data_IF_093625418142
#
_entry.id   IF_093625418142
#
_cell.length_a   1.000
_cell.length_b   1.000
_cell.length_c   1.000
_cell.angle_alpha   90.00
_cell.angle_beta   90.00
_cell.angle_gamma   90.00
#
_symmetry.space_group_name_H-M   'P 1'
#
loop_
_entity.id
_entity.type
_entity.pdbx_description
1 polymer ?
#
# COMPACT_ATOMS: atom_id res chain seq x y z
N UNK A 1 9.66 -9.21 6.26
CA UNK A 1 9.51 -9.57 5.03
C UNK A 1 8.10 -10.13 4.54
N UNK A 2 7.59 -9.85 2.85
CA UNK A 2 6.02 -10.07 2.34
C UNK A 2 6.05 -10.96 1.25
N UNK A 3 4.69 -11.52 1.05
CA UNK A 3 4.87 -12.47 -0.04
C UNK A 3 4.60 -11.79 -1.69
N UNK A 4 4.31 -10.48 -1.35
CA UNK A 4 3.56 -9.46 -2.56
C UNK A 4 3.93 -8.09 -2.14
N UNK A 5 4.43 -7.03 -2.97
CA UNK A 5 4.93 -5.74 -2.45
C UNK A 5 4.25 -4.69 -3.70
N UNK A 6 3.04 -4.02 -3.38
CA UNK A 6 3.10 -2.68 -4.45
C UNK A 6 4.22 -2.07 -4.97
N UNK A 7 5.33 -2.59 -5.69
CA UNK A 7 6.65 -1.41 -5.81
C UNK A 7 6.46 -0.60 -6.78
N UNK A 8 5.52 -0.43 -8.04
CA UNK A 8 4.82 0.44 -8.67
C UNK A 8 4.12 1.54 -7.72
N UNK A 9 3.88 0.99 -6.98
CA UNK A 9 2.37 1.91 -6.16
C UNK A 9 3.36 2.74 -5.05
N UNK A 10 4.09 1.83 -4.53
CA UNK A 10 5.67 2.85 -3.92
C UNK A 10 6.30 3.72 -4.14
N UNK A 11 6.86 3.30 -5.54
CA UNK A 11 7.53 4.19 -6.45
C UNK A 11 6.94 5.13 -6.65
N UNK A 12 5.47 5.42 -7.59
CA UNK A 12 4.63 6.56 -7.70
C UNK A 12 4.47 7.08 -6.36
N UNK A 13 4.14 7.32 -5.21
CA UNK A 13 3.98 7.94 -4.02
C UNK A 13 5.29 8.42 -3.39
N UNK A 14 6.54 7.94 -3.57
CA UNK A 14 7.72 8.19 -3.26
C UNK A 14 8.57 9.19 -3.76
N UNK A 15 7.90 9.58 -5.04
CA UNK A 15 8.16 10.25 -6.18
C UNK A 15 7.59 11.77 -6.25
N UNK A 16 6.82 11.68 -5.23
CA UNK A 16 6.09 12.76 -4.85
C UNK A 16 6.02 13.14 -3.00
N UNK A 17 7.08 12.31 -2.42
CA UNK A 17 7.05 12.86 -1.34
C UNK A 17 6.31 11.93 0.00
N UNK A 18 5.23 11.32 -0.31
CA UNK A 18 4.41 10.45 0.37
C UNK A 18 4.68 9.08 0.47
N UNK A 19 5.70 8.73 0.14
CA UNK A 19 6.55 7.26 0.62
C UNK A 19 7.82 7.73 1.05
N UNK A 20 8.30 7.05 1.90
CA UNK A 20 9.67 6.66 1.92
C UNK A 20 10.70 6.46 0.45
N UNK A 21 12.02 6.89 0.08
CA UNK A 21 12.70 5.91 -0.85
C UNK A 21 12.67 4.51 -0.49
N UNK A 22 12.04 3.71 -1.87
CA UNK A 22 12.39 2.49 -1.83
C UNK A 22 14.34 1.82 -2.20
N UNK A 23 14.76 1.21 -1.01
CA UNK A 23 16.48 1.48 -1.19
C UNK A 23 16.48 -0.33 -1.89
N UNK A 24 15.64 -0.97 -1.30
CA UNK A 24 15.81 -2.49 -2.21
C UNK A 24 14.51 -3.08 -1.81
N UNK A 25 14.02 -3.77 -2.89
CA UNK A 25 13.10 -4.38 -3.09
C UNK A 25 13.05 -6.28 -3.68
N UNK A 26 13.41 -7.13 -3.34
CA UNK A 26 13.84 -8.63 -3.76
C UNK A 26 14.02 -9.87 -2.93
N UNK A 27 13.93 -10.81 -3.74
CA UNK A 27 13.61 -12.02 -3.26
C UNK A 27 14.64 -12.49 -1.75
N UNK A 28 14.63 -13.58 -1.27
CA UNK A 28 15.61 -13.44 -0.36
C UNK A 28 16.65 -14.41 -0.34
N UNK A 29 16.72 -14.46 -1.50
CA UNK A 29 17.77 -15.37 -2.62
C UNK A 29 18.74 -14.60 -3.11
N UNK A 30 17.82 -12.61 -2.92
CA UNK A 30 18.84 -11.66 -3.34
C UNK A 30 18.75 -11.47 -4.64
N UNK A 31 17.62 -12.69 -5.59
CA UNK A 31 16.98 -12.06 -6.81
C UNK A 31 16.04 -10.89 -6.66
N UNK A 32 16.69 -9.75 -7.52
CA UNK A 32 15.87 -9.25 -8.03
C UNK A 32 14.69 -8.76 -8.77
N UNK A 33 13.29 -9.26 -8.25
CA UNK A 33 12.11 -9.73 -8.67
C UNK A 33 10.97 -8.36 -8.87
N UNK A 34 11.97 -7.55 -9.20
CA UNK A 34 11.49 -6.25 -9.83
C UNK A 34 10.78 -6.17 -11.43
N UNK A 35 11.05 -7.72 -11.90
CA UNK A 35 10.35 -7.82 -12.93
C UNK A 35 9.16 -8.78 -13.00
N UNK A 36 8.80 -9.55 -11.57
CA UNK A 36 7.35 -10.18 -11.62
C UNK A 36 6.22 -9.65 -10.91
N UNK A 37 6.08 -8.27 -10.35
CA UNK A 37 4.96 -7.87 -9.67
C UNK A 37 3.98 -8.34 -10.67
N UNK A 38 3.63 -8.60 -11.73
CA UNK A 38 2.38 -9.05 -12.39
C UNK A 38 2.21 -10.49 -12.23
N UNK A 39 2.77 -11.50 -12.46
CA UNK A 39 2.83 -12.74 -12.93
C UNK A 39 2.79 -14.09 -11.50
N UNK A 40 2.72 -13.45 -10.54
CA UNK A 40 2.02 -14.49 -9.65
C UNK A 40 0.61 -14.33 -9.08
N UNK A 41 0.07 -14.68 -10.60
CA UNK A 41 -1.44 -15.28 -10.37
C UNK A 41 -1.30 -16.31 -11.43
N UNK A 42 0.06 -16.90 -11.42
CA UNK A 42 0.03 -18.36 -12.31
C UNK A 42 0.41 -19.26 -11.23
N UNK A 43 -0.63 -20.72 -11.39
CA UNK A 43 0.49 -21.83 -10.52
C UNK A 43 0.31 -22.35 -9.11
N UNK A 44 -1.21 -21.88 -8.87
CA UNK A 44 -1.08 -22.92 -7.28
C UNK A 44 -2.50 -22.64 -6.99
N UNK A 45 -3.61 -22.94 -7.63
CA UNK A 45 -4.71 -23.64 -7.31
C UNK A 45 -4.71 -24.66 -5.95
N UNK A 46 -4.28 -23.81 -4.77
CA UNK A 46 -3.81 -25.03 -3.94
C UNK A 46 -4.90 -23.95 -2.65
N UNK A 47 -6.27 -24.62 -2.52
CA UNK A 47 -6.97 -24.54 -1.49
C UNK A 47 -6.41 -24.12 0.03
N UNK A 48 -5.75 -23.23 0.07
CA UNK A 48 -4.87 -23.40 1.30
C UNK A 48 -3.87 -21.62 1.58
N UNK A 49 -3.73 -21.21 2.22
CA UNK A 49 -2.54 -19.82 2.25
C UNK A 49 -1.63 -20.13 1.64
N UNK A 50 -1.92 -19.17 0.14
CA UNK A 50 -0.61 -18.77 -0.48
C UNK A 50 1.02 -18.93 -0.04
N UNK A 51 2.04 -19.20 0.10
CA UNK A 51 3.14 -19.23 0.78
C UNK A 51 4.09 -18.69 -0.68
N UNK A 52 3.75 -17.44 -1.35
CA UNK A 52 5.25 -17.28 -2.24
C UNK A 52 6.24 -17.38 -1.31
N UNK A 53 7.06 -17.12 -2.74
CA UNK A 53 8.61 -16.76 -2.18
C UNK A 53 8.54 -15.34 -1.22
N UNK A 54 9.47 -15.52 -0.32
CA UNK A 54 9.48 -14.43 0.88
C UNK A 54 10.12 -13.03 -0.05
N UNK A 55 10.04 -11.66 0.02
CA UNK A 55 10.92 -10.42 -0.28
C UNK A 55 11.13 -9.95 1.00
N UNK A 56 12.36 -9.00 0.85
CA UNK A 56 12.75 -8.26 1.39
C UNK A 56 12.50 -6.70 1.10
N UNK A 57 12.14 -5.96 1.59
CA UNK A 57 11.65 -4.48 1.45
C UNK A 57 12.38 -3.56 1.91
N UNK A 58 13.46 -2.54 1.58
CA UNK A 58 14.20 -1.98 2.37
C UNK A 58 13.95 -0.69 1.97
N UNK A 59 13.56 0.21 2.97
CA UNK A 59 13.45 1.76 2.22
C UNK A 59 13.78 2.79 3.48
N UNK A 60 13.92 3.59 3.13
CA UNK A 60 14.56 4.72 4.20
C UNK A 60 13.38 4.58 5.49
N UNK A 61 14.23 4.86 6.96
CA UNK A 61 13.61 5.17 7.84
C UNK A 61 13.09 6.27 7.98
N UNK A 62 12.06 6.60 8.02
CA UNK A 62 10.96 7.68 8.73
C UNK A 62 11.13 7.35 10.01
N UNK A 63 11.18 8.96 10.66
CA UNK A 63 10.64 9.06 12.28
C UNK A 63 9.18 9.77 12.26
N UNK A 64 8.62 9.40 13.25
CA UNK A 64 7.36 9.67 13.01
C UNK A 64 6.21 8.76 14.33
N UNK A 65 5.03 8.95 14.33
CA UNK A 65 4.19 8.00 14.76
C UNK A 65 3.16 7.52 14.54
N UNK A 66 2.74 6.46 14.54
CA UNK A 66 1.37 5.67 13.63
C UNK A 66 0.39 6.03 13.82
N UNK A 67 -0.50 6.24 12.51
CA UNK A 67 -1.92 7.28 13.30
C UNK A 67 -2.71 6.13 14.12
N UNK A 68 -2.37 5.04 14.33
CA UNK A 68 -3.20 4.21 15.34
C UNK A 68 -3.04 4.77 17.03
N UNK A 69 -1.55 5.28 16.98
CA UNK A 69 -1.12 5.23 18.67
C UNK A 69 -1.94 6.52 19.01
N UNK A 70 -2.27 7.37 17.72
CA UNK A 70 -2.71 9.08 18.28
C UNK A 70 -4.45 8.56 17.99
N UNK A 71 -4.56 9.39 19.23
CA UNK A 71 -6.70 9.57 18.71
C UNK A 71 -6.92 10.03 17.42
N UNK A 72 -7.81 9.75 16.88
CA UNK A 72 -8.44 10.76 15.96
C UNK A 72 -8.28 11.88 15.76
N UNK A 73 -8.89 12.64 16.92
CA UNK A 73 -9.40 14.17 17.40
C UNK A 73 -7.90 14.55 17.36
N UNK A 74 -6.51 13.85 17.79
CA UNK A 74 -5.30 14.64 17.44
C UNK A 74 -4.65 14.59 16.16
N UNK A 75 -5.04 13.92 15.57
CA UNK A 75 -4.79 14.44 13.83
C UNK A 75 -4.36 15.38 13.14
N UNK A 76 -3.40 15.62 12.33
CA UNK A 76 -3.50 16.80 11.42
C UNK A 76 -4.18 16.82 10.86
N UNK A 77 -5.42 18.42 10.52
CA UNK A 77 -6.17 18.65 10.38
C UNK A 77 -6.82 18.39 8.17
N UNK A 78 -5.14 18.45 7.89
CA UNK A 78 -4.90 18.24 6.66
C UNK A 78 -4.83 16.64 5.79
N UNK A 79 -4.59 15.72 7.14
CA UNK A 79 -4.55 14.20 7.17
C UNK A 79 -5.25 13.71 5.92
N UNK A 80 -6.50 13.86 5.83
CA UNK A 80 -7.89 13.78 4.69
C UNK A 80 -7.14 14.32 3.60
N UNK A 81 -6.89 15.47 3.54
CA UNK A 81 -6.35 15.81 1.77
C UNK A 81 -5.26 14.98 1.30
N UNK A 82 -4.10 15.25 2.66
CA UNK A 82 -3.03 14.55 1.69
C UNK A 82 -3.18 12.75 2.03
N UNK A 83 -3.87 12.39 2.05
CA UNK A 83 -4.42 10.71 1.91
C UNK A 83 -5.40 10.61 0.03
N UNK A 84 -6.13 11.94 0.16
CA UNK A 84 -6.50 11.90 -0.73
C UNK A 84 -5.81 12.55 -2.08
N UNK A 85 -4.40 13.15 -1.92
CA UNK A 85 -4.00 13.88 -2.77
C UNK A 85 -3.10 12.61 -2.94
N UNK A 86 -2.46 11.66 -2.10
CA UNK A 86 -1.89 9.88 -2.51
C UNK A 86 -2.71 9.42 -3.17
N UNK A 87 -4.07 9.05 -2.89
CA UNK A 87 -4.75 8.37 -3.85
C UNK A 87 -5.35 8.98 -5.60
N UNK A 88 -5.37 10.11 -5.09
CA UNK A 88 -4.83 10.99 -7.10
C UNK A 88 -3.64 10.49 -7.58
N UNK A 89 -2.49 10.79 -6.95
CA UNK A 89 -1.27 10.01 -7.82
C UNK A 89 -1.13 8.72 -8.14
N UNK A 90 -2.15 7.46 -7.51
CA UNK A 90 -1.95 6.74 -7.76
C UNK A 90 -2.83 6.61 -8.97
N UNK A 91 -4.00 6.62 -9.03
CA UNK A 91 -5.18 6.61 -9.78
C UNK A 91 -4.80 7.08 -10.77
N UNK A 92 -4.19 8.30 -10.98
CA UNK A 92 -3.45 8.59 -12.29
C UNK A 92 -2.85 7.69 -13.51
N UNK A 93 -1.75 7.25 -12.60
CA UNK A 93 -0.79 5.94 -12.91
C UNK A 93 -1.59 4.83 -13.12
N UNK A 94 -3.34 4.83 -13.02
CA UNK A 94 -3.77 3.03 -13.27
C UNK A 94 -3.23 2.47 -12.04
N UNK A 95 -3.19 2.86 -10.95
CA UNK A 95 -2.32 2.03 -9.59
C UNK A 95 -3.66 2.41 -8.55
N UNK A 96 -3.90 1.09 -7.11
CA UNK A 96 -4.87 1.45 -6.40
C UNK A 96 -3.84 1.13 -4.86
N UNK A 97 -4.09 1.93 -4.33
CA UNK A 97 -3.60 1.02 -2.49
C UNK A 97 -4.33 0.00 -2.30
N UNK A 98 -4.06 -0.83 -2.33
CA UNK A 98 -4.89 -2.40 -1.56
C UNK A 98 -5.66 -2.42 -0.57
N UNK A 99 -4.56 -2.22 0.44
CA UNK A 99 -5.21 -1.79 2.26
C UNK A 99 -4.42 -0.59 2.69
N UNK A 100 -5.08 0.70 2.46
CA UNK A 100 -5.25 1.96 3.34
C UNK A 100 -6.14 1.97 4.89
N UNK A 101 -5.31 1.82 5.93
CA UNK A 101 -5.64 1.67 6.68
C UNK A 101 -4.53 2.54 8.50
N UNK A 102 -5.04 2.96 9.15
CA UNK A 102 -4.56 3.69 10.44
C UNK A 102 -2.61 2.90 10.98
N UNK A 103 -3.56 1.68 11.02
CA UNK A 103 -2.77 0.56 12.01
C UNK A 103 -1.52 0.56 11.08
N UNK A 104 -1.67 0.44 9.61
CA UNK A 104 -0.49 -0.11 9.41
C UNK A 104 0.41 0.92 8.30
N UNK A 105 -0.49 1.42 7.68
CA UNK A 105 0.05 2.56 6.83
C UNK A 105 -0.10 3.69 7.17
N UNK A 106 0.12 4.80 8.36
CA UNK A 106 -0.28 5.92 7.47
C UNK A 106 0.67 6.17 8.87
N UNK A 107 1.64 7.15 8.82
CA UNK A 107 2.51 7.64 10.12
C UNK A 107 2.22 9.48 9.32
N UNK A 108 2.08 9.60 10.91
CA UNK A 108 2.66 11.06 10.83
C UNK A 108 4.22 11.80 11.46
N UNK A 109 4.74 12.67 10.66
CA UNK A 109 5.26 12.84 11.06
C UNK A 109 5.47 14.52 11.44
N UNK A 110 6.81 14.85 11.60
CA UNK A 110 6.52 16.70 12.23
C UNK A 110 5.84 18.03 11.12
N UNK A 111 6.29 17.14 9.80
CA UNK A 111 5.13 17.86 8.55
C UNK A 111 4.56 17.38 7.66
N UNK A 112 4.07 15.95 7.42
CA UNK A 112 3.17 15.59 6.57
C UNK A 112 3.08 14.05 7.32
N UNK A 113 1.76 13.66 6.36
CA UNK A 113 1.53 12.41 6.43
C UNK A 113 2.28 11.36 5.24
N UNK A 114 2.63 10.69 5.96
CA UNK A 114 3.67 9.20 5.29
C UNK A 114 2.46 8.23 5.25
N UNK A 115 3.31 7.39 3.94
CA UNK A 115 2.09 5.90 3.77
C UNK A 115 3.36 5.25 3.59
N UNK A 116 3.22 4.15 4.77
CA UNK A 116 3.89 2.43 4.08
C UNK A 116 3.10 1.71 4.40
N UNK A 117 4.05 0.55 4.19
CA UNK A 117 3.57 -0.80 3.92
C UNK A 117 2.10 -1.13 2.80
N UNK A 118 2.85 -0.83 1.96
CA UNK A 118 1.99 -0.70 0.27
C UNK A 118 1.90 -2.24 -0.32
N UNK A 119 0.38 -2.36 -0.47
CA UNK A 119 0.05 -3.62 -1.48
C UNK A 119 -0.68 -3.00 -2.26
N UNK A 120 0.06 -2.49 -3.44
CA UNK A 120 -0.18 -1.65 -4.65
C UNK A 120 -0.33 -2.51 -5.56
N UNK A 121 -1.04 -2.31 -6.65
CA UNK A 121 -1.90 -3.52 -7.77
C UNK A 121 -2.19 -2.58 -8.90
N UNK A 122 -1.89 -2.93 -9.88
CA UNK A 122 -1.89 -2.22 -11.46
C UNK A 122 -3.61 -2.56 -11.63
N UNK A 123 -4.19 -1.76 -12.12
CA UNK A 123 -5.70 -1.83 -12.33
C UNK A 123 -5.89 -1.58 -14.05
N UNK A 124 -5.73 -2.93 -14.48
CA UNK A 124 -6.92 -3.39 -15.71
C UNK A 124 -7.81 -4.35 -15.75
N UNK A 125 -7.31 -5.09 -14.36
CA UNK A 125 -9.02 -5.75 -13.72
C UNK A 125 -9.76 -5.05 -12.57
N UNK A 126 -11.09 -5.14 -12.37
CA UNK A 126 -11.89 -4.61 -11.66
C UNK A 126 -11.41 -4.72 -10.02
N UNK A 127 -10.85 -4.29 -9.49
CA UNK A 127 -10.20 -4.84 -8.00
C UNK A 127 -11.17 -3.56 -6.98
N UNK A 128 -12.04 -4.19 -7.37
CA UNK A 128 -13.65 -3.93 -6.22
C UNK A 128 -12.95 -4.88 -4.93
N UNK A 129 -12.44 -4.34 -4.01
CA UNK A 129 -12.51 -4.41 -2.73
C UNK A 129 -13.69 -5.28 -2.12
N UNK A 130 -14.01 -7.09 -2.28
CA UNK A 130 -15.38 -7.57 -1.84
C UNK A 130 -16.11 -7.05 -0.68
N UNK A 131 -16.96 -6.29 -0.64
CA UNK A 131 -17.81 -5.56 0.59
C UNK A 131 -17.83 -7.17 1.37
N UNK A 132 -17.70 -8.67 1.44
CA UNK A 132 -17.59 -9.01 1.83
C UNK A 132 -16.24 -9.76 2.90
N UNK A 133 -15.09 -9.21 2.46
CA UNK A 133 -13.57 -8.83 3.19
C UNK A 133 -13.63 -8.70 4.07
N UNK A 134 -14.87 -8.14 5.17
CA UNK A 134 -14.75 -7.88 6.10
C UNK A 134 -16.13 -6.91 6.93
N UNK A 135 -16.77 -7.62 7.92
CA UNK A 135 -18.27 -7.16 8.27
C UNK A 135 -18.17 -5.78 8.93
N UNK A 136 -16.71 -5.90 9.40
CA UNK A 136 -16.37 -4.76 10.69
C UNK A 136 -15.43 -4.12 10.34
N UNK A 137 -15.25 -3.77 9.40
CA UNK A 137 -14.83 -2.90 8.76
C UNK A 137 -15.48 -1.73 7.42
N UNK A 138 -15.80 -0.40 7.87
CA UNK A 138 -16.89 0.47 6.93
C UNK A 138 -15.55 0.92 5.66
N UNK A 139 -15.31 0.59 4.57
CA UNK A 139 -13.99 1.37 3.40
C UNK A 139 -15.19 2.06 3.07
N UNK A 140 -14.27 3.60 3.23
CA UNK A 140 -14.39 4.93 2.41
C UNK A 140 -14.89 5.07 0.99
N UNK A 141 -16.06 5.16 0.83
CA UNK A 141 -16.34 5.43 -0.87
C UNK A 141 -15.50 5.96 -1.90
N UNK A 142 -14.69 6.50 -1.22
CA UNK A 142 -13.43 6.81 -2.66
C UNK A 142 -13.25 5.32 -2.79
N UNK A 143 -12.99 4.46 -2.15
CA UNK A 143 -12.03 3.41 -2.70
C UNK A 143 -13.05 2.32 -3.29
N UNK A 144 -14.27 2.58 -3.37
CA UNK A 144 -15.25 2.13 -3.81
C UNK A 144 -15.85 2.56 -5.27
N UNK A 145 -15.88 1.60 -6.12
CA UNK A 145 -15.99 2.11 -7.62
C UNK A 145 -17.79 1.50 -7.33
N UNK A 146 -18.93 2.82 -7.88
CA UNK A 146 -20.06 2.71 -8.33
C UNK A 146 -20.53 1.81 -9.26
N UNK A 147 -21.02 0.65 -9.33
CA UNK A 147 -21.29 -0.51 -10.20
C UNK A 147 -22.29 0.93 -11.48
#
# INVERSE_FOLDING_TARGET
>A
FVDRYGVLAHACLARHGIAPELLFCGLLDGEDDSRSANDTCGAHKCSGPYVGPLRIVVMDFIEGEHAHAISPAAWPRDTRAQIKEALIHLHREGLVFGDLRPPNNVLFTESKVVLIDLTGRVGRTRCGIPKSLSSHVQWPEALMISS
#
